data_IF_915834953693
#
_entry.id   IF_915834953693
#
_cell.length_a   1.000
_cell.length_b   1.000
_cell.length_c   1.000
_cell.angle_alpha   90.00
_cell.angle_beta   90.00
_cell.angle_gamma   90.00
#
_symmetry.space_group_name_H-M   'P 1'
#
loop_
_entity.id
_entity.type
_entity.pdbx_description
1 polymer ?
#
# COMPACT_ATOMS: atom_id res chain seq x y z
N UNK A 1 18.00 20.14 23.96
CA UNK A 1 17.68 18.75 22.94
C UNK A 1 16.03 19.23 22.73
N UNK A 2 15.93 19.10 21.61
CA UNK A 2 14.75 19.67 20.72
C UNK A 2 14.00 18.00 20.40
N UNK A 3 12.68 18.00 21.03
CA UNK A 3 12.11 16.61 20.53
C UNK A 3 12.63 16.11 18.90
N UNK A 4 12.45 17.21 18.03
CA UNK A 4 12.93 16.89 16.61
C UNK A 4 14.62 16.30 16.56
N UNK A 5 15.39 16.53 17.52
CA UNK A 5 16.47 16.24 17.19
C UNK A 5 16.79 14.26 17.47
N UNK A 6 15.20 14.05 18.14
CA UNK A 6 15.25 12.34 18.61
C UNK A 6 14.77 11.85 17.14
N UNK A 7 15.91 10.69 16.98
CA UNK A 7 15.39 9.82 15.68
C UNK A 7 14.90 8.32 16.62
N UNK A 8 13.94 7.54 16.57
CA UNK A 8 14.53 6.66 16.33
C UNK A 8 14.01 5.49 15.51
N UNK A 9 14.94 4.90 15.23
CA UNK A 9 15.78 3.71 13.82
C UNK A 9 14.93 2.29 14.12
N UNK A 10 14.46 1.69 13.06
CA UNK A 10 14.04 0.48 13.12
C UNK A 10 14.58 -0.56 11.84
N UNK A 11 14.96 -1.86 12.15
CA UNK A 11 14.71 -2.14 10.54
C UNK A 11 13.85 -2.25 9.75
N UNK A 12 12.91 -2.98 10.38
CA UNK A 12 11.73 -2.99 9.81
C UNK A 12 10.08 -2.33 10.94
N UNK A 13 10.15 -0.84 9.97
CA UNK A 13 8.95 -0.06 11.02
C UNK A 13 7.73 -0.86 11.35
N UNK A 14 6.83 -1.06 10.53
CA UNK A 14 5.70 -1.28 10.11
C UNK A 14 4.58 -1.49 11.71
N UNK A 15 4.00 -2.45 11.71
CA UNK A 15 2.99 -1.89 12.38
C UNK A 15 3.35 -2.04 14.10
N UNK A 16 4.69 -2.07 14.26
CA UNK A 16 5.58 -1.62 15.42
C UNK A 16 5.48 -0.18 15.96
N UNK A 17 5.62 0.74 14.51
CA UNK A 17 5.76 1.99 14.65
C UNK A 17 4.21 2.42 15.57
N UNK A 18 3.04 1.87 14.91
CA UNK A 18 1.90 2.36 16.35
C UNK A 18 2.13 2.08 17.36
N UNK A 19 2.78 1.19 17.90
CA UNK A 19 3.11 0.95 19.59
C UNK A 19 4.05 1.59 19.77
N UNK A 20 5.28 1.75 19.16
CA UNK A 20 5.78 2.89 19.62
C UNK A 20 5.60 4.48 19.57
N UNK A 21 4.33 5.20 18.58
CA UNK A 21 3.70 6.27 18.34
C UNK A 21 2.88 6.24 19.80
N UNK A 22 1.92 5.55 20.15
CA UNK A 22 0.87 4.79 21.41
C UNK A 22 1.87 5.06 22.35
N UNK A 23 2.78 4.54 22.85
CA UNK A 23 3.71 4.39 23.88
C UNK A 23 4.39 6.07 24.63
N UNK A 24 4.58 6.76 23.47
CA UNK A 24 5.55 8.06 23.38
C UNK A 24 4.04 9.33 23.53
N UNK A 25 2.63 8.84 22.84
CA UNK A 25 1.70 9.32 22.95
C UNK A 25 0.68 9.27 24.73
N UNK A 26 1.36 8.58 25.40
CA UNK A 26 0.72 8.48 26.74
C UNK A 26 1.61 8.84 27.51
N UNK A 27 2.87 9.54 27.05
CA UNK A 27 3.75 10.58 27.57
C UNK A 27 3.47 12.03 27.41
N UNK A 28 2.76 12.24 26.72
CA UNK A 28 2.44 13.82 25.98
C UNK A 28 3.91 13.89 24.77
N UNK A 29 4.44 12.95 24.13
CA UNK A 29 5.80 13.05 23.81
C UNK A 29 4.88 12.95 22.05
N UNK A 30 4.97 13.73 21.39
CA UNK A 30 4.48 14.08 19.45
C UNK A 30 5.38 13.09 19.36
N UNK A 31 5.29 12.63 17.89
CA UNK A 31 6.06 11.26 17.42
C UNK A 31 5.22 11.09 15.80
N UNK A 32 6.22 11.77 15.30
CA UNK A 32 6.32 11.53 13.52
C UNK A 32 6.89 10.30 12.86
N UNK A 33 5.76 9.57 12.24
CA UNK A 33 6.47 8.06 12.03
C UNK A 33 5.90 8.27 10.12
N UNK A 34 6.42 7.62 9.36
CA UNK A 34 5.93 7.42 7.97
C UNK A 34 5.42 5.82 8.19
N UNK A 35 3.92 5.58 8.28
CA UNK A 35 3.95 4.21 7.80
C UNK A 35 4.48 3.72 6.61
N UNK A 36 5.22 3.17 6.16
CA UNK A 36 5.39 2.75 4.80
C UNK A 36 5.18 1.55 4.53
N UNK A 37 4.18 1.25 4.12
CA UNK A 37 3.57 -0.49 3.86
C UNK A 37 1.77 -0.10 3.91
N UNK A 38 1.19 0.38 4.64
CA UNK A 38 -0.20 0.54 4.71
C UNK A 38 -1.25 1.81 3.84
N UNK A 39 -0.21 2.31 2.81
CA UNK A 39 -0.98 3.25 2.20
C UNK A 39 -2.00 2.93 0.98
N UNK A 40 -1.36 1.65 0.53
CA UNK A 40 -2.39 1.49 -0.38
C UNK A 40 -3.53 0.78 0.38
N UNK A 41 -3.23 0.23 1.40
CA UNK A 41 -4.23 -0.64 2.13
C UNK A 41 -5.22 0.03 3.13
N UNK A 42 -4.84 1.29 2.97
CA UNK A 42 -5.86 2.07 3.45
C UNK A 42 -7.36 1.80 2.99
N UNK A 43 -8.25 2.58 3.78
CA UNK A 43 -9.69 2.06 3.03
C UNK A 43 -9.87 3.60 2.31
N UNK A 44 -9.52 4.70 2.16
CA UNK A 44 -9.25 5.40 1.48
C UNK A 44 -9.20 5.19 0.05
N UNK A 45 -7.61 4.83 -0.14
CA UNK A 45 -6.90 4.80 -1.17
C UNK A 45 -7.70 3.25 -1.68
N UNK A 46 -7.93 2.14 -0.66
CA UNK A 46 -8.63 0.84 -2.10
C UNK A 46 -9.38 1.17 -2.37
N UNK A 47 -10.21 2.29 -1.81
CA UNK A 47 -12.05 2.49 -2.39
C UNK A 47 -11.16 3.18 -3.90
N UNK A 48 -10.46 4.48 -3.57
CA UNK A 48 -10.31 5.32 -4.67
C UNK A 48 -9.44 4.33 -5.80
N UNK A 49 -8.38 3.56 -5.55
CA UNK A 49 -7.85 2.83 -6.75
C UNK A 49 -9.08 2.05 -7.54
N UNK A 50 -9.86 1.60 -6.11
CA UNK A 50 -11.48 0.80 -7.41
C UNK A 50 -11.96 1.56 -7.86
N UNK A 51 -12.71 2.75 -7.39
CA UNK A 51 -13.26 3.51 -8.46
C UNK A 51 -12.44 4.03 -9.76
N UNK A 52 -11.08 4.37 -9.78
CA UNK A 52 -10.53 4.56 -11.04
C UNK A 52 -10.57 3.68 -11.60
N UNK A 53 -10.53 2.09 -11.37
CA UNK A 53 -10.56 0.99 -12.01
C UNK A 53 -11.73 1.00 -12.81
N UNK A 54 -12.80 0.87 -12.17
CA UNK A 54 -14.57 0.63 -13.06
C UNK A 54 -14.52 2.00 -13.86
N UNK A 55 -13.74 3.41 -13.31
CA UNK A 55 -13.79 4.04 -14.43
C UNK A 55 -13.28 3.56 -15.80
N UNK A 56 -12.00 3.22 -15.96
CA UNK A 56 -11.55 2.54 -16.53
C UNK A 56 -12.62 1.55 -17.50
N UNK A 57 -12.55 0.48 -16.18
CA UNK A 57 -13.37 -0.50 -16.70
C UNK A 57 -14.29 -1.37 -15.55
N UNK A 58 -15.50 -1.01 -15.60
CA UNK A 58 -16.56 -0.93 -15.28
C UNK A 58 -17.06 -2.86 -15.23
N UNK A 59 -16.56 -3.64 -15.66
CA UNK A 59 -16.67 -4.63 -15.93
C UNK A 59 -15.68 -5.92 -15.15
N UNK A 60 -15.52 -5.14 -14.10
CA UNK A 60 -14.43 -6.23 -12.57
C UNK A 60 -15.12 -5.91 -11.50
N UNK A 61 -15.67 -7.36 -11.32
CA UNK A 61 -16.52 -7.27 -10.02
C UNK A 61 -16.36 -6.96 -8.88
N UNK A 62 -14.91 -7.33 -8.82
CA UNK A 62 -14.08 -6.84 -7.20
C UNK A 62 -14.43 -5.46 -6.99
N UNK A 63 -13.83 -4.63 -8.02
CA UNK A 63 -13.53 -3.04 -7.82
C UNK A 63 -15.44 -2.71 -7.42
N UNK A 64 -15.96 -3.09 -8.14
CA UNK A 64 -17.41 -2.52 -8.84
C UNK A 64 -18.28 -2.91 -7.38
N UNK A 65 -18.08 -3.81 -6.50
CA UNK A 65 -18.17 -4.53 -5.09
C UNK A 65 -18.17 -4.03 -4.08
N UNK A 66 -16.99 -3.39 -4.56
CA UNK A 66 -15.91 -2.51 -3.62
C UNK A 66 -16.45 -1.03 -3.60
N UNK A 67 -16.57 -0.88 -4.43
CA UNK A 67 -17.23 0.98 -4.77
C UNK A 67 -18.17 0.96 -4.12
N UNK A 68 -19.45 0.10 -4.60
CA UNK A 68 -20.66 0.23 -3.81
C UNK A 68 -21.26 -0.42 -2.59
N UNK A 69 -19.98 -0.83 -1.87
CA UNK A 69 -19.65 -1.53 -0.62
C UNK A 69 -19.65 -0.18 0.52
N UNK A 70 -18.58 0.66 -0.31
CA UNK A 70 -17.83 2.15 0.14
C UNK A 70 -18.61 3.06 0.59
N UNK A 71 -18.43 3.78 1.72
CA UNK A 71 -19.09 4.48 2.76
C UNK A 71 -19.53 5.86 1.70
N UNK A 72 -18.87 6.00 -0.09
CA UNK A 72 -19.33 6.51 -0.73
C UNK A 72 -20.87 6.41 -1.84
N UNK A 73 -20.87 5.19 -1.37
CA UNK A 73 -22.47 4.59 -2.43
C UNK A 73 -23.41 3.90 -1.26
N UNK A 74 -22.83 3.43 -0.34
CA UNK A 74 -23.27 3.42 1.32
C UNK A 74 -24.06 1.86 0.77
N UNK A 75 -23.99 1.07 -0.49
CA UNK A 75 -25.08 -0.07 -0.25
C UNK A 75 -24.60 -1.39 0.38
N UNK A 76 -25.42 -1.78 1.24
CA UNK A 76 -25.64 -2.75 2.35
C UNK A 76 -25.19 -4.48 1.57
N UNK A 77 -24.83 -5.04 2.33
CA UNK A 77 -24.57 -6.72 1.81
C UNK A 77 -26.10 -6.98 1.21
N UNK A 78 -26.38 -7.22 2.15
CA UNK A 78 -28.28 -7.19 1.57
C UNK A 78 -28.46 -7.26 -0.49
N UNK A 79 -28.65 -5.70 -0.22
CA UNK A 79 -29.02 -4.90 -1.57
C UNK A 79 -27.93 -5.32 -2.66
N UNK A 80 -26.51 -5.90 -2.28
CA UNK A 80 -26.04 -6.62 -3.59
C UNK A 80 -26.05 -7.92 -3.13
N UNK A 81 -26.39 -8.39 -2.71
CA UNK A 81 -27.41 -9.60 -2.79
C UNK A 81 -28.76 -9.56 -3.56
N UNK A 82 -29.29 -9.35 -3.46
CA UNK A 82 -30.65 -8.62 -4.12
C UNK A 82 -30.27 -8.33 -5.95
N UNK A 83 -29.79 -7.68 -5.89
CA UNK A 83 -29.02 -7.45 -7.11
C UNK A 83 -28.64 -8.31 -7.73
N UNK A 84 -27.35 -9.00 -7.29
CA UNK A 84 -27.03 -10.49 -7.88
C UNK A 84 -28.30 -11.95 -8.05
N UNK A 85 -29.22 -11.41 -7.05
CA UNK A 85 -29.87 -12.28 -7.49
C UNK A 85 -31.02 -12.01 -8.23
N UNK A 86 -31.34 -11.14 -9.09
CA UNK A 86 -32.55 -10.74 -10.09
C UNK A 86 -31.45 -11.00 -11.52
N UNK A 87 -30.02 -10.62 -11.30
CA UNK A 87 -28.90 -11.28 -12.37
C UNK A 87 -28.28 -12.10 -12.32
N UNK A 88 -28.45 -13.45 -11.72
CA UNK A 88 -27.56 -14.48 -11.20
C UNK A 88 -26.67 -14.91 -12.23
N UNK A 89 -26.40 -14.62 -13.98
CA UNK A 89 -25.13 -14.65 -14.58
C UNK A 89 -24.56 -13.67 -14.67
N UNK A 90 -23.60 -13.70 -15.83
CA UNK A 90 -22.60 -12.43 -16.59
C UNK A 90 -22.04 -11.48 -15.16
N UNK A 91 -21.12 -10.27 -15.60
CA UNK A 91 -20.84 -9.50 -14.60
C UNK A 91 -21.29 -8.73 -13.70
N UNK A 92 -21.12 -8.57 -12.54
CA UNK A 92 -21.60 -8.07 -11.98
C UNK A 92 -21.99 -6.21 -12.22
N UNK A 93 -21.28 -5.82 -13.33
CA UNK A 93 -22.16 -4.41 -13.89
C UNK A 93 -23.31 -5.05 -14.71
N UNK A 94 -23.52 -5.54 -15.20
CA UNK A 94 -24.79 -6.29 -16.11
C UNK A 94 -26.08 -6.56 -15.36
N UNK A 95 -25.99 -7.19 -13.91
CA UNK A 95 -26.66 -6.88 -13.00
C UNK A 95 -27.19 -5.46 -12.30
N UNK A 96 -26.46 -4.45 -12.14
CA UNK A 96 -26.32 -3.39 -11.49
C UNK A 96 -27.62 -2.75 -12.74
N UNK A 97 -26.84 -2.92 -14.13
CA UNK A 97 -27.93 -2.29 -15.06
C UNK A 97 -29.16 -2.82 -15.40
N UNK A 98 -29.03 -3.67 -14.86
CA UNK A 98 -30.29 -4.56 -15.15
C UNK A 98 -31.68 -4.03 -13.85
N UNK A 99 -31.02 -3.79 -12.80
CA UNK A 99 -31.71 -3.60 -11.88
C UNK A 99 -32.51 -2.44 -11.69
N UNK A 100 -33.14 -2.01 -11.49
CA UNK A 100 -34.38 -1.03 -11.60
C UNK A 100 -34.51 0.12 -10.70
N UNK A 101 -34.28 -0.01 -9.49
CA UNK A 101 -33.81 0.50 -8.06
C UNK A 101 -32.87 1.72 -8.24
N UNK A 102 -33.39 2.94 -7.78
CA UNK A 102 -32.86 4.47 -8.06
C UNK A 102 -31.61 4.64 -7.10
N UNK A 103 -30.92 3.87 -6.60
CA UNK A 103 -29.80 3.31 -5.68
C UNK A 103 -28.68 3.24 -6.85
N UNK A 104 -28.97 2.20 -7.51
CA UNK A 104 -28.64 1.62 -9.02
C UNK A 104 -28.21 2.33 -10.19
N UNK A 105 -29.53 3.46 -10.80
CA UNK A 105 -29.44 3.97 -11.35
C UNK A 105 -28.67 5.30 -10.91
N UNK A 106 -28.92 5.85 -9.79
CA UNK A 106 -27.65 7.10 -9.46
C UNK A 106 -26.46 6.57 -9.44
N UNK A 107 -26.22 5.41 -9.22
CA UNK A 107 -24.70 5.26 -9.32
C UNK A 107 -24.55 4.95 -10.28
N UNK A 108 -25.31 4.23 -11.45
CA UNK A 108 -24.48 4.30 -12.99
C UNK A 108 -25.09 5.80 -13.88
N UNK A 109 -25.52 6.64 -13.46
CA UNK A 109 -25.24 7.78 -13.89
C UNK A 109 -23.89 8.66 -13.52
N UNK A 110 -23.57 8.35 -11.95
CA UNK A 110 -22.48 8.63 -11.92
C UNK A 110 -21.51 8.20 -12.30
N UNK A 111 -21.09 6.73 -12.24
CA UNK A 111 -20.02 5.76 -13.06
C UNK A 111 -20.11 6.55 -14.16
N UNK A 112 -21.03 6.92 -15.27
CA UNK A 112 -21.03 7.80 -16.56
C UNK A 112 -20.56 8.51 -17.31
N UNK A 113 -21.21 9.52 -16.13
CA UNK A 113 -20.10 10.99 -15.42
C UNK A 113 -18.61 10.84 -15.13
N UNK A 114 -18.50 10.20 -14.28
CA UNK A 114 -16.61 10.03 -14.24
C UNK A 114 -16.06 9.39 -15.60
N UNK A 115 -16.57 8.00 -16.35
CA UNK A 115 -15.87 7.68 -17.26
C UNK A 115 -15.94 8.95 -18.27
N UNK A 116 -16.93 9.81 -18.90
CA UNK A 116 -16.92 10.65 -19.46
C UNK A 116 -15.90 11.57 -19.23
N UNK A 117 -15.67 12.22 -18.10
CA UNK A 117 -14.64 13.08 -17.61
C UNK A 117 -13.37 12.25 -17.66
N UNK A 118 -13.05 11.32 -17.30
CA UNK A 118 -11.58 10.44 -17.51
C UNK A 118 -11.49 10.20 -19.03
N UNK A 119 -12.41 10.11 -19.60
CA UNK A 119 -12.12 10.24 -21.34
C UNK A 119 -11.14 11.86 -21.73
N UNK A 120 -11.83 13.01 -21.32
CA UNK A 120 -11.53 14.04 -21.53
C UNK A 120 -10.72 14.92 -20.98
N UNK A 121 -10.19 13.89 -19.51
CA UNK A 121 -9.53 15.10 -18.53
C UNK A 121 -8.11 14.68 -18.75
N UNK A 122 -6.86 14.99 -17.96
CA UNK A 122 -5.91 14.39 -17.01
C UNK A 122 -6.09 13.57 -15.88
N UNK A 123 -5.30 12.66 -15.59
CA UNK A 123 -5.45 11.80 -14.42
C UNK A 123 -5.41 12.61 -13.32
N UNK A 124 -4.73 13.49 -13.13
CA UNK A 124 -4.73 14.07 -12.30
C UNK A 124 -5.76 15.12 -11.78
N UNK A 125 -6.53 15.87 -12.74
CA UNK A 125 -7.97 16.81 -12.58
C UNK A 125 -8.72 15.44 -12.89
N UNK A 126 -8.59 14.71 -12.93
CA UNK A 126 -9.97 13.42 -12.88
C UNK A 126 -10.04 12.95 -11.42
N UNK A 127 -8.68 12.71 -10.69
CA UNK A 127 -8.87 12.30 -9.53
C UNK A 127 -9.46 13.76 -8.49
N UNK A 128 -9.16 14.83 -8.81
CA UNK A 128 -9.69 16.13 -8.03
C UNK A 128 -11.36 16.55 -8.72
N UNK A 129 -11.64 15.85 -9.55
CA UNK A 129 -12.98 16.23 -10.39
C UNK A 129 -13.65 15.30 -9.40
N UNK A 130 -13.55 13.55 -9.22
CA UNK A 130 -13.47 12.93 -8.48
C UNK A 130 -14.02 13.09 -6.91
N UNK A 131 -13.09 13.88 -6.42
CA UNK A 131 -12.91 14.60 -4.94
C UNK A 131 -14.61 15.37 -4.76
N UNK A 132 -14.31 15.89 -5.54
CA UNK A 132 -15.66 17.46 -5.93
C UNK A 132 -16.72 16.71 -5.73
N UNK A 133 -16.82 15.73 -6.57
CA UNK A 133 -18.03 14.96 -7.39
C UNK A 133 -18.50 14.36 -6.16
N UNK A 134 -18.14 13.14 -5.45
CA UNK A 134 -18.51 12.71 -4.75
C UNK A 134 -17.79 12.91 -3.04
N UNK A 135 -17.36 14.06 -2.68
CA UNK A 135 -17.40 14.63 -1.72
C UNK A 135 -16.39 13.92 -0.70
N UNK A 136 -15.15 13.74 -1.76
CA UNK A 136 -14.37 12.05 -0.93
C UNK A 136 -13.47 12.65 0.23
N UNK A 137 -13.07 14.02 0.38
CA UNK A 137 -12.34 14.26 1.48
C UNK A 137 -12.99 14.67 2.57
N UNK A 138 -14.11 15.49 2.28
CA UNK A 138 -15.45 15.28 3.31
C UNK A 138 -15.93 13.88 4.20
N UNK A 139 -16.27 12.92 3.63
CA UNK A 139 -16.58 11.62 3.60
C UNK A 139 -15.76 10.97 4.71
N UNK A 140 -14.78 10.92 4.04
CA UNK A 140 -12.99 10.02 4.54
C UNK A 140 -13.17 10.84 5.70
N UNK A 141 -13.08 12.21 5.63
CA UNK A 141 -12.08 13.15 6.58
C UNK A 141 -13.60 13.64 8.01
N UNK A 142 -14.67 13.26 8.19
CA UNK A 142 -15.22 12.74 8.84
C UNK A 142 -15.28 11.16 9.83
N UNK A 143 -14.35 10.25 9.39
CA UNK A 143 -14.04 9.21 10.22
C UNK A 143 -13.31 9.13 10.86
N UNK A 144 -12.98 8.23 11.88
CA UNK A 144 -11.84 8.49 12.81
C UNK A 144 -10.43 8.28 11.89
N UNK A 145 -9.45 8.62 12.79
CA UNK A 145 -8.43 9.31 11.71
C UNK A 145 -8.28 10.00 10.42
N UNK A 146 -9.49 11.29 10.49
CA UNK A 146 -9.90 11.84 8.96
C UNK A 146 -8.95 12.91 8.83
N UNK A 147 -8.46 13.12 9.83
CA UNK A 147 -7.10 13.97 8.95
C UNK A 147 -6.03 13.01 8.30
N UNK A 148 -5.80 11.97 9.13
CA UNK A 148 -4.37 11.17 7.90
C UNK A 148 -5.04 10.23 6.79
N UNK A 149 -6.21 10.46 6.12
CA UNK A 149 -6.99 10.03 5.90
C UNK A 149 -7.31 10.88 4.68
N UNK A 150 -7.41 11.95 4.76
CA UNK A 150 -7.28 13.27 4.29
C UNK A 150 -5.75 13.40 3.37
N UNK A 151 -4.83 13.44 4.19
CA UNK A 151 -3.23 13.17 3.84
C UNK A 151 -2.63 12.35 2.87
N UNK A 152 -3.85 10.92 3.42
CA UNK A 152 -3.48 10.16 1.66
C UNK A 152 -4.10 9.95 0.50
N UNK A 153 -5.37 10.60 0.84
CA UNK A 153 -6.04 11.16 -0.56
C UNK A 153 -5.35 11.96 -1.07
N UNK A 154 -4.91 13.43 -0.26
CA UNK A 154 -3.82 14.37 -1.16
C UNK A 154 -2.52 13.37 -1.90
N UNK A 155 -2.24 12.64 -1.00
CA UNK A 155 -1.06 11.96 -1.51
C UNK A 155 -1.30 11.64 -2.71
N UNK A 156 -2.66 10.73 -2.93
CA UNK A 156 -2.75 9.64 -4.15
C UNK A 156 -3.12 11.23 -5.25
N UNK A 157 -3.29 12.24 -5.24
CA UNK A 157 -3.36 13.39 -6.09
C UNK A 157 -2.11 13.84 -6.86
N UNK A 158 -0.89 14.42 -5.79
CA UNK A 158 0.04 14.40 -5.99
C UNK A 158 1.11 13.07 -6.36
N UNK A 159 0.64 12.28 -6.42
CA UNK A 159 1.24 10.95 -7.53
C UNK A 159 0.64 10.77 -8.55
N UNK A 160 -0.47 11.29 -8.94
CA UNK A 160 -1.31 11.89 -10.47
C UNK A 160 -0.70 12.50 -11.37
N UNK A 161 -0.50 13.38 -10.05
CA UNK A 161 0.25 14.66 -11.15
C UNK A 161 1.83 14.18 -11.50
N UNK A 162 2.49 14.08 -10.22
CA UNK A 162 4.07 13.44 -10.51
C UNK A 162 3.71 12.31 -11.72
N UNK A 163 2.69 11.71 -11.99
CA UNK A 163 2.73 10.24 -12.93
C UNK A 163 2.59 11.23 -14.14
N UNK A 164 2.02 12.36 -14.54
CA UNK A 164 2.12 12.73 -15.48
C UNK A 164 3.23 13.75 -16.11
N UNK A 165 3.51 14.43 -15.00
CA UNK A 165 5.19 14.85 -15.04
C UNK A 165 6.27 14.70 -15.64
N UNK A 166 6.39 13.11 -15.14
CA UNK A 166 6.98 12.31 -15.99
C UNK A 166 6.72 11.51 -17.21
N UNK A 167 5.79 13.15 -18.08
CA UNK A 167 5.49 12.25 -19.72
C UNK A 167 4.21 11.08 -19.70
N UNK A 168 4.16 10.40 -18.35
CA UNK A 168 3.50 8.92 -18.67
C UNK A 168 1.48 9.89 -18.72
N UNK A 169 0.93 9.12 -19.88
CA UNK A 169 -0.66 9.50 -20.00
C UNK A 169 -1.79 8.56 -19.70
N UNK A 170 -2.86 8.95 -19.44
CA UNK A 170 -3.92 7.78 -19.24
C UNK A 170 -4.45 7.11 -18.01
N UNK A 171 -5.53 7.09 -18.08
CA UNK A 171 -5.86 6.47 -16.54
C UNK A 171 -5.78 5.07 -16.64
N UNK A 172 -5.72 3.41 -17.58
CA UNK A 172 -5.05 2.83 -17.71
C UNK A 172 -3.56 2.73 -17.69
N UNK A 173 -3.09 3.25 -18.26
CA UNK A 173 -1.76 3.05 -17.13
C UNK A 173 -1.06 3.96 -15.65
N UNK A 174 -2.16 4.92 -15.68
CA UNK A 174 -1.85 5.01 -14.35
C UNK A 174 -2.31 4.13 -12.85
N UNK A 175 -3.72 3.53 -13.10
CA UNK A 175 -3.97 2.14 -12.45
C UNK A 175 -2.94 0.88 -12.44
N UNK A 176 -2.49 0.71 -13.75
CA UNK A 176 -1.94 -0.33 -13.59
C UNK A 176 0.01 0.26 -13.07
N UNK A 177 0.45 1.21 -12.88
CA UNK A 177 1.19 1.59 -12.30
C UNK A 177 0.78 1.53 -10.79
N UNK A 178 -0.23 1.93 -10.37
CA UNK A 178 -0.89 2.15 -8.91
C UNK A 178 -0.47 0.57 -8.49
N UNK A 179 -1.27 -0.58 -9.03
CA UNK A 179 -1.30 -2.00 -8.97
C UNK A 179 0.12 -2.48 -8.97
N UNK A 180 1.07 -1.89 -9.92
CA UNK A 180 2.18 -2.71 -9.32
C UNK A 180 2.87 -2.65 -7.79
N UNK A 181 2.76 -0.89 -7.88
CA UNK A 181 3.21 -0.50 -6.45
C UNK A 181 3.00 -1.06 -5.09
N UNK A 182 1.29 -1.15 -5.21
CA UNK A 182 0.66 -2.26 -4.13
C UNK A 182 1.20 -4.30 -4.03
N UNK A 183 1.94 -4.22 -5.66
CA UNK A 183 2.14 -5.33 -5.14
C UNK A 183 3.84 -5.62 -5.14
N UNK A 184 4.23 -4.42 -4.94
CA UNK A 184 5.70 -4.29 -4.61
C UNK A 184 5.75 -4.08 -3.16
N UNK A 185 4.78 -3.73 -2.37
CA UNK A 185 4.59 -2.86 -1.26
C UNK A 185 5.51 -1.27 -1.09
N UNK A 186 5.31 -1.25 -2.70
CA UNK A 186 6.00 0.60 -2.57
C UNK A 186 5.25 1.29 -2.73
N UNK A 187 5.06 1.89 -1.38
CA UNK A 187 3.56 3.56 -1.38
C UNK A 187 4.70 4.05 -1.28
N UNK A 188 4.18 4.88 -2.72
CA UNK A 188 4.75 6.34 -2.79
C UNK A 188 4.84 6.89 -1.25
N UNK A 189 6.33 7.82 -1.40
CA UNK A 189 6.47 8.66 -0.26
C UNK A 189 5.74 9.59 -0.20
N UNK A 190 4.65 9.51 0.68
CA UNK A 190 3.56 10.69 1.23
C UNK A 190 4.75 11.81 1.86
N UNK A 191 4.81 13.09 1.76
CA UNK A 191 5.21 13.34 2.36
C UNK A 191 4.12 13.72 4.12
N UNK A 192 4.79 12.83 5.07
CA UNK A 192 4.01 13.04 5.86
C UNK A 192 3.92 14.61 6.63
N UNK A 193 3.38 14.57 7.36
CA UNK A 193 3.97 16.41 7.69
C UNK A 193 5.33 16.98 8.04
N UNK A 194 5.50 17.35 7.18
CA UNK A 194 6.89 18.12 7.17
C UNK A 194 6.86 18.81 7.83
N UNK A 195 7.84 18.70 9.36
CA UNK A 195 7.56 19.51 10.53
C UNK A 195 6.64 19.19 11.61
N UNK A 196 6.32 17.70 11.89
CA UNK A 196 5.52 17.54 13.16
C UNK A 196 6.67 17.88 14.16
N UNK A 197 6.62 18.59 15.42
CA UNK A 197 7.64 19.03 16.58
C UNK A 197 7.61 17.99 17.44
N UNK A 198 8.36 16.85 16.90
CA UNK A 198 8.37 15.53 17.38
C UNK A 198 9.29 14.59 17.81
N UNK A 199 9.62 13.91 18.34
CA UNK A 199 10.45 12.31 18.25
C UNK A 199 10.04 11.59 16.49
N UNK A 200 10.86 11.26 15.68
CA UNK A 200 10.98 11.00 14.60
C UNK A 200 11.07 9.52 14.39
N UNK A 201 10.12 9.00 13.94
CA UNK A 201 10.43 7.19 14.03
C UNK A 201 10.38 6.53 12.55
N UNK A 202 11.95 6.17 12.20
CA UNK A 202 12.01 5.62 10.96
C UNK A 202 12.69 4.43 10.60
N UNK A 203 12.94 4.05 9.43
CA UNK A 203 13.45 2.63 9.15
C UNK A 203 15.29 3.47 8.98
N UNK A 204 16.20 2.07 9.13
CA UNK A 204 17.64 2.53 8.95
C UNK A 204 17.68 2.97 7.43
N UNK A 205 17.22 2.47 6.81
CA UNK A 205 17.15 2.83 5.63
C UNK A 205 17.32 4.14 4.74
N UNK A 206 16.18 4.18 5.32
CA UNK A 206 14.88 6.10 5.25
C UNK A 206 16.36 6.87 5.63
N UNK A 207 16.84 6.65 7.09
CA UNK A 207 18.00 7.34 7.48
C UNK A 207 19.14 7.51 6.59
N UNK A 208 18.99 6.96 6.03
CA UNK A 208 20.88 7.12 4.67
C UNK A 208 20.74 8.57 4.50
N UNK A 209 22.42 9.07 5.11
CA UNK A 209 22.86 10.37 4.29
C UNK A 209 21.54 11.51 5.26
N UNK A 210 21.12 11.02 6.58
CA UNK A 210 20.63 12.09 7.42
C UNK A 210 21.35 12.08 8.77
N UNK A 211 21.53 13.15 9.38
CA UNK A 211 22.12 12.95 11.01
C UNK A 211 21.58 13.69 12.02
N UNK A 212 21.50 12.71 13.04
CA UNK A 212 20.59 12.84 13.82
C UNK A 212 21.43 13.18 15.34
N UNK A 213 21.29 14.46 16.34
CA UNK A 213 21.87 14.81 17.54
C UNK A 213 21.64 13.17 18.32
N UNK A 214 20.75 12.53 18.09
CA UNK A 214 20.37 11.70 19.06
C UNK A 214 19.39 10.52 18.24
N UNK A 215 20.14 9.59 18.45
CA UNK A 215 19.66 8.45 18.00
C UNK A 215 19.49 7.04 18.56
N UNK A 216 18.18 6.32 18.90
CA UNK A 216 17.76 5.24 19.71
C UNK A 216 17.29 3.98 18.23
N UNK A 217 18.29 2.86 18.40
CA UNK A 217 18.12 1.63 17.74
C UNK A 217 17.54 0.90 18.24
N UNK A 218 16.65 0.54 17.42
CA UNK A 218 15.64 -0.59 18.03
C UNK A 218 15.00 -1.81 17.42
N UNK A 219 14.87 -2.54 18.28
CA UNK A 219 14.13 -3.79 17.58
C UNK A 219 16.04 -4.63 17.40
N UNK A 220 16.69 -5.19 17.99
CA UNK A 220 17.63 -5.45 17.57
C UNK A 220 17.62 -6.99 17.67
N UNK A 221 17.35 -7.05 18.51
CA UNK A 221 16.64 -8.62 18.89
C UNK A 221 16.00 -9.65 18.20
N UNK A 222 15.23 -8.73 16.91
CA UNK A 222 14.93 -9.77 16.46
C UNK A 222 15.74 -10.27 15.17
N UNK A 223 15.25 -11.93 14.71
CA UNK A 223 15.68 -12.61 13.97
C UNK A 223 15.80 -12.10 12.51
N UNK A 224 16.73 -11.80 11.97
CA UNK A 224 16.67 -11.77 10.37
C UNK A 224 16.04 -12.75 9.49
N UNK A 225 14.78 -11.62 8.98
CA UNK A 225 13.98 -12.22 8.30
C UNK A 225 14.74 -13.42 7.20
N UNK A 226 14.39 -14.99 7.08
CA UNK A 226 15.03 -16.04 6.33
C UNK A 226 13.93 -16.27 5.32
N UNK A 227 12.55 -15.51 4.97
CA UNK A 227 11.81 -16.25 3.47
C UNK A 227 12.84 -16.26 2.93
N UNK A 228 13.74 -15.64 2.11
CA UNK A 228 14.45 -15.54 1.30
C UNK A 228 15.43 -16.93 0.99
N UNK A 229 15.73 -17.81 2.08
CA UNK A 229 16.42 -19.01 2.16
C UNK A 229 15.24 -20.47 2.02
N UNK A 230 14.40 -19.97 2.11
CA UNK A 230 12.83 -20.83 2.01
C UNK A 230 12.71 -21.21 0.32
N UNK A 231 13.11 -20.66 -0.10
CA UNK A 231 12.78 -20.43 -1.83
C UNK A 231 13.33 -21.62 -2.13
N UNK A 232 12.95 -22.17 -3.53
CA UNK A 232 13.22 -23.73 -4.42
C UNK A 232 14.54 -23.07 -4.72
N UNK A 233 14.97 -22.57 -4.90
CA UNK A 233 16.71 -22.24 -5.70
C UNK A 233 16.88 -20.57 -4.98
N UNK A 234 18.29 -21.19 -4.23
CA UNK A 234 19.18 -20.54 -3.67
C UNK A 234 20.21 -19.44 -4.63
N UNK A 235 20.71 -18.40 -4.81
CA UNK A 235 22.01 -17.68 -5.29
C UNK A 235 22.69 -17.10 -4.34
N UNK A 236 23.97 -17.27 -5.26
CA UNK A 236 25.53 -16.90 -4.15
C UNK A 236 26.53 -16.30 -5.23
N UNK A 237 26.96 -15.11 -5.51
CA UNK A 237 27.62 -14.84 -6.30
C UNK A 237 28.98 -15.60 -7.16
N UNK A 238 29.51 -16.26 -5.83
CA UNK A 238 30.64 -17.29 -5.64
C UNK A 238 29.86 -18.31 -5.90
N UNK A 239 29.37 -19.02 -4.99
CA UNK A 239 29.02 -20.51 -5.09
C UNK A 239 27.88 -20.73 -6.31
N UNK A 240 27.64 -19.96 -6.88
CA UNK A 240 26.57 -20.18 -7.98
C UNK A 240 25.18 -20.84 -7.40
N UNK A 241 24.81 -21.38 -8.31
CA UNK A 241 22.83 -21.96 -7.38
C UNK A 241 23.22 -23.24 -6.75
N UNK A 242 21.76 -22.89 -6.08
CA UNK A 242 21.46 -23.77 -4.93
C UNK A 242 20.44 -24.84 -4.78
N UNK A 243 19.64 -25.42 -5.56
CA UNK A 243 18.47 -25.65 -6.25
C UNK A 243 18.04 -26.85 -4.86
N UNK A 244 16.65 -27.10 -5.23
CA UNK A 244 15.99 -28.19 -4.55
C UNK A 244 15.98 -29.30 -5.05
N UNK A 245 16.23 -30.69 -4.78
CA UNK A 245 15.73 -31.79 -5.39
C UNK A 245 13.87 -32.16 -5.29
N UNK A 246 13.34 -32.06 -6.40
CA UNK A 246 11.89 -32.32 -6.21
C UNK A 246 12.02 -33.74 -6.77
N UNK A 247 11.78 -34.72 -5.80
CA UNK A 247 11.49 -36.25 -6.18
C UNK A 247 9.57 -36.16 -6.42
N UNK A 248 8.89 -36.11 -7.12
CA UNK A 248 8.25 -36.22 -8.64
C UNK A 248 7.24 -37.59 -7.70
N UNK A 249 7.66 -38.92 -7.58
CA UNK A 249 7.21 -39.95 -7.61
C UNK A 249 6.94 -39.87 -5.81
N UNK A 250 7.51 -39.32 -5.08
CA UNK A 250 7.36 -39.27 -3.63
C UNK A 250 6.42 -37.94 -3.52
N UNK A 251 6.46 -36.80 -3.85
CA UNK A 251 5.74 -35.75 -3.83
C UNK A 251 6.74 -35.11 -2.63
N UNK A 252 8.13 -34.69 -2.49
CA UNK A 252 9.10 -34.50 -1.66
C UNK A 252 10.07 -33.57 -2.23
N UNK A 253 10.45 -32.86 -0.99
CA UNK A 253 11.66 -31.98 -2.15
C UNK A 253 12.56 -32.22 -0.80
N UNK A 254 13.87 -31.89 -1.30
CA UNK A 254 15.05 -32.26 -0.93
C UNK A 254 16.13 -31.45 -0.73
N UNK A 255 16.82 -30.72 0.50
CA UNK A 255 18.00 -29.82 -0.36
C UNK A 255 19.33 -30.61 -0.84
N UNK A 256 19.48 -29.95 -2.03
CA UNK A 256 20.53 -30.45 -2.66
C UNK A 256 21.96 -30.06 -1.60
N UNK A 257 23.16 -30.71 -1.84
CA UNK A 257 24.80 -30.26 -1.04
C UNK A 257 24.78 -28.67 -1.92
N UNK A 258 24.66 -28.33 -2.87
CA UNK A 258 25.16 -27.52 -3.43
C UNK A 258 24.08 -26.53 -2.64
N UNK A 259 22.57 -26.14 -2.40
CA UNK A 259 21.88 -25.41 -1.52
C UNK A 259 22.00 -25.11 -0.08
N UNK A 260 22.43 -26.81 0.62
CA UNK A 260 23.20 -26.48 1.64
C UNK A 260 24.54 -25.46 2.00
N UNK A 261 25.53 -25.69 1.00
CA UNK A 261 26.70 -25.18 0.79
C UNK A 261 26.36 -22.95 0.70
N UNK A 262 25.27 -23.45 -0.14
CA UNK A 262 25.24 -21.72 -0.65
C UNK A 262 24.50 -21.20 0.74
N UNK A 263 23.08 -21.91 1.69
CA UNK A 263 22.40 -21.39 2.90
C UNK A 263 23.71 -21.26 3.79
N UNK A 264 24.10 -22.37 3.89
CA UNK A 264 25.59 -21.67 5.17
C UNK A 264 26.07 -20.81 4.90
N UNK A 265 26.40 -20.16 3.44
CA UNK A 265 27.52 -18.95 2.99
C UNK A 265 26.43 -17.88 3.56
N UNK A 266 25.23 -17.67 2.87
CA UNK A 266 24.68 -16.79 3.44
C UNK A 266 24.32 -16.47 4.72
N UNK A 267 24.10 -17.33 5.58
CA UNK A 267 23.46 -17.16 6.68
C UNK A 267 24.71 -16.26 7.39
N UNK A 268 26.30 -16.82 7.30
CA UNK A 268 27.26 -15.61 7.67
C UNK A 268 27.25 -14.60 6.65
N UNK A 269 26.73 -14.16 6.20
CA UNK A 269 26.61 -13.07 5.03
C UNK A 269 25.86 -11.92 5.69
N UNK A 270 24.60 -12.45 6.15
CA UNK A 270 24.29 -11.77 7.24
C UNK A 270 24.34 -11.73 8.52
N UNK A 271 24.72 -12.13 9.22
CA UNK A 271 25.48 -11.85 10.42
C UNK A 271 26.36 -10.49 10.34
N UNK A 272 27.50 -10.99 9.20
CA UNK A 272 28.78 -9.94 8.93
C UNK A 272 27.68 -8.25 8.31
N UNK A 273 26.84 -8.62 7.55
CA UNK A 273 26.02 -7.26 7.47
C UNK A 273 25.55 -6.48 8.18
N UNK A 274 24.86 -7.43 9.21
CA UNK A 274 23.91 -6.37 10.63
C UNK A 274 25.78 -5.94 11.56
N UNK A 275 26.33 -6.68 11.59
CA UNK A 275 27.77 -6.80 12.62
C UNK A 275 28.30 -5.05 11.49
N UNK A 276 28.43 -5.09 10.18
CA UNK A 276 28.93 -3.54 9.57
C UNK A 276 27.96 -2.73 9.72
N UNK A 277 26.43 -2.88 9.80
CA UNK A 277 25.23 -1.62 9.70
C UNK A 277 25.75 -1.28 11.12
N UNK A 278 25.68 -1.88 12.42
CA UNK A 278 25.54 -1.53 13.43
C UNK A 278 26.99 -0.68 13.92
N UNK A 279 28.52 -1.19 13.08
CA UNK A 279 29.43 -0.59 12.89
C UNK A 279 29.60 1.02 12.43
N UNK A 280 28.57 0.82 11.44
CA UNK A 280 28.23 2.55 11.06
C UNK A 280 27.79 3.65 11.21
N UNK A 281 26.53 3.22 12.22
CA UNK A 281 25.46 4.06 12.55
C UNK A 281 26.22 4.58 14.26
#
# INVERSE_FOLDING_TARGET
>A
CRREDIVILMRSPGSRSAAFAAALAERDIPCSFQESGDFFHTMEISVMLSLLEIVDNPRQDVPLISVLRSPLFGFTADRLAEVRSAAPTGDYYDAVTADGGEDCKDFLATLSDLRQAGRDMSVHRLVWHIYNRLNVLGVFGAMDDGAARRENLIALSQHAEKFESNGYRGLFAFVTQLRRLLEQDQAPATRGPAEAAGVRLMSIHKSKGLEFPIVFLCGLSRRLNREDMSRPILFHPKLGVGPKRLDVERGMEYPTLARRAVARKLERVDERTLAQRIAVT
#
